data_IF_626634671384
#
_entry.id   IF_626634671384
#
_cell.length_a   1.000
_cell.length_b   1.000
_cell.length_c   1.000
_cell.angle_alpha   90.00
_cell.angle_beta   90.00
_cell.angle_gamma   90.00
#
_symmetry.space_group_name_H-M   'P 1'
#
loop_
_entity.id
_entity.type
_entity.pdbx_description
1 polymer ?
#
# COMPACT_ATOMS: atom_id res chain seq x y z
N UNK A 1 -1.02 -5.84 -10.62
CA UNK A 1 -1.15 -4.76 -9.49
C UNK A 1 -0.12 -3.87 -10.55
N UNK A 2 -0.37 -2.33 -9.91
CA UNK A 2 0.34 -1.22 -10.64
C UNK A 2 -0.46 0.07 -10.32
N UNK A 3 0.33 1.12 -10.65
CA UNK A 3 0.59 2.15 -10.19
C UNK A 3 -0.70 3.17 -10.06
N UNK A 4 -1.57 3.22 -9.38
CA UNK A 4 -2.54 3.52 -9.59
C UNK A 4 -3.63 2.78 -8.70
N UNK A 5 -3.58 1.71 -8.45
CA UNK A 5 -4.71 1.15 -7.65
C UNK A 5 -4.79 1.18 -6.37
N UNK A 6 -6.17 0.36 -5.86
CA UNK A 6 -6.23 1.05 -4.51
C UNK A 6 -6.01 -0.11 -3.87
N UNK A 7 -5.91 -0.07 -2.36
CA UNK A 7 -5.04 -1.42 -1.81
C UNK A 7 -5.47 -1.01 -0.22
N UNK A 8 -5.95 -1.96 0.50
CA UNK A 8 -6.03 -1.77 2.09
C UNK A 8 -4.92 -3.23 2.45
N UNK A 9 -4.41 -2.32 3.94
CA UNK A 9 -3.84 -3.65 4.75
C UNK A 9 -4.55 -5.04 5.06
N UNK A 10 -3.79 -6.13 4.72
CA UNK A 10 -4.30 -7.24 5.35
C UNK A 10 -4.66 -7.09 6.90
N UNK A 11 -4.85 -8.13 7.18
CA UNK A 11 -5.23 -7.95 8.73
C UNK A 11 -4.72 -8.06 9.34
N UNK A 12 -3.41 -9.24 9.03
CA UNK A 12 -2.28 -9.29 10.11
C UNK A 12 -0.85 -8.46 9.82
N UNK A 13 -0.83 -7.15 8.82
CA UNK A 13 -0.23 -6.44 8.64
C UNK A 13 -0.88 -5.12 9.46
N UNK A 14 -1.51 -4.66 9.72
CA UNK A 14 -2.32 -3.22 10.75
C UNK A 14 -3.61 -3.53 10.70
N UNK A 15 -3.90 -2.80 12.01
CA UNK A 15 -5.44 -2.30 12.00
C UNK A 15 -6.16 -0.89 11.22
N UNK A 16 -4.88 -0.48 10.98
CA UNK A 16 -5.99 0.71 10.02
C UNK A 16 -6.96 -0.07 8.72
N UNK A 17 -7.66 0.20 8.67
CA UNK A 17 -9.28 0.40 7.54
C UNK A 17 -9.17 0.74 6.65
N UNK A 18 -8.41 2.08 6.33
CA UNK A 18 -8.41 2.93 5.43
C UNK A 18 -7.85 2.45 4.28
N UNK A 19 -8.22 2.82 2.71
CA UNK A 19 -7.49 2.71 1.50
C UNK A 19 -6.35 3.64 1.31
N UNK A 20 -5.34 2.88 0.53
CA UNK A 20 -4.14 3.37 0.03
C UNK A 20 -3.92 3.62 -1.31
N UNK A 21 -3.16 4.35 -2.13
CA UNK A 21 -3.19 4.57 -3.29
C UNK A 21 -1.74 4.20 -3.45
N UNK A 22 -1.50 3.22 -4.58
CA UNK A 22 0.02 3.04 -5.20
C UNK A 22 0.48 3.87 -5.90
N UNK A 23 1.69 4.67 -5.71
CA UNK A 23 2.33 5.71 -6.01
C UNK A 23 3.49 4.94 -6.92
N UNK A 24 4.32 4.48 -6.09
CA UNK A 24 5.28 3.53 -7.13
C UNK A 24 5.67 2.21 -6.91
N UNK A 25 6.06 1.33 -7.44
CA UNK A 25 6.11 0.01 -7.54
C UNK A 25 7.58 0.18 -7.59
N UNK A 26 8.74 -0.31 -6.54
CA UNK A 26 10.01 -0.40 -6.89
C UNK A 26 10.93 -2.25 -7.01
N UNK A 27 11.44 -2.59 -7.49
CA UNK A 27 12.37 -3.92 -7.35
C UNK A 27 13.14 -3.38 -6.43
N UNK A 28 13.52 -4.64 -5.55
CA UNK A 28 14.02 -4.96 -4.40
C UNK A 28 15.20 -5.96 -4.81
N UNK A 29 14.82 -7.10 -5.68
CA UNK A 29 15.08 -7.97 -5.91
C UNK A 29 14.35 -8.36 -7.32
N UNK A 30 15.43 -9.60 -8.09
CA UNK A 30 14.89 -9.73 -8.74
C UNK A 30 13.62 -10.14 -9.15
N UNK A 31 12.61 -10.99 -7.71
CA UNK A 31 11.38 -11.59 -7.80
C UNK A 31 10.88 -10.62 -6.72
N UNK A 32 11.26 -9.71 -6.00
CA UNK A 32 10.50 -9.39 -4.51
C UNK A 32 10.39 -7.68 -5.32
N UNK A 33 9.22 -7.14 -5.10
CA UNK A 33 8.67 -5.60 -5.22
C UNK A 33 8.51 -5.01 -3.92
N UNK A 34 8.51 -3.89 -3.63
CA UNK A 34 7.68 -3.03 -2.51
C UNK A 34 6.65 -1.96 -3.49
N UNK A 35 5.82 -1.44 -3.00
CA UNK A 35 5.19 -0.72 -3.24
C UNK A 35 4.95 0.66 -2.24
N UNK A 36 5.22 1.66 -2.61
CA UNK A 36 4.94 3.30 -2.14
C UNK A 36 3.46 3.19 -2.13
N UNK A 37 2.96 3.49 -1.03
CA UNK A 37 1.84 3.57 -0.95
C UNK A 37 1.02 4.82 0.10
N UNK A 38 -0.11 6.05 -0.67
CA UNK A 38 0.07 6.88 0.10
C UNK A 38 -1.81 6.63 0.74
N UNK A 39 -2.02 7.23 2.34
CA UNK A 39 -2.65 6.94 2.88
C UNK A 39 -3.59 8.16 3.16
N UNK A 40 -4.17 8.37 2.53
CA UNK A 40 -4.73 9.97 2.49
C UNK A 40 -5.30 10.16 3.09
N UNK A 41 -6.34 8.91 4.19
CA UNK A 41 -7.08 9.77 5.85
C UNK A 41 -6.36 8.83 6.60
N UNK A 42 -5.51 8.36 6.38
CA UNK A 42 -4.77 7.71 7.88
C UNK A 42 -4.44 9.21 8.48
N UNK A 43 -4.29 9.07 9.91
CA UNK A 43 -4.20 10.58 10.87
C UNK A 43 -2.59 10.42 11.33
N UNK A 44 -2.11 11.59 11.57
CA UNK A 44 -0.92 11.87 11.28
C UNK A 44 -0.25 10.83 12.59
N UNK A 45 -1.11 11.28 13.82
CA UNK A 45 -0.80 10.33 15.24
C UNK A 45 -0.55 8.97 14.96
N UNK A 46 -0.95 8.35 13.56
CA UNK A 46 -0.85 6.76 13.80
C UNK A 46 0.45 6.76 12.80
N UNK A 47 0.87 7.42 12.39
CA UNK A 47 2.14 7.15 11.65
C UNK A 47 2.10 8.25 10.33
N UNK A 48 3.29 7.55 9.53
CA UNK A 48 3.50 8.30 8.23
C UNK A 48 2.33 8.00 7.20
N UNK A 49 1.86 9.25 6.48
CA UNK A 49 0.62 8.80 5.50
C UNK A 49 1.78 8.09 4.00
N UNK A 50 2.13 8.05 4.21
CA UNK A 50 2.99 7.68 2.68
C UNK A 50 4.34 6.52 3.66
N UNK A 51 3.86 5.18 3.09
CA UNK A 51 4.48 3.83 3.36
C UNK A 51 5.32 3.26 2.31
N UNK A 52 5.98 2.44 2.57
CA UNK A 52 6.79 1.30 1.46
C UNK A 52 6.10 -0.26 2.19
N UNK A 53 5.45 -0.79 1.31
CA UNK A 53 4.78 -1.80 1.69
C UNK A 53 5.01 -3.16 1.04
N UNK A 54 5.18 -4.23 1.67
CA UNK A 54 5.34 -5.61 1.05
C UNK A 54 4.52 -5.80 0.49
N UNK A 55 4.05 -6.58 -0.91
CA UNK A 55 3.11 -7.02 -1.64
C UNK A 55 2.00 -8.62 -0.60
N UNK A 56 2.94 -9.03 0.19
CA UNK A 56 2.32 -9.52 1.01
C UNK A 56 1.13 -8.93 2.45
N UNK A 57 1.63 -7.64 2.47
CA UNK A 57 1.13 -7.06 3.60
C UNK A 57 0.17 -6.12 3.02
N UNK A 58 -0.59 -6.11 1.85
CA UNK A 58 -1.74 -5.06 1.16
C UNK A 58 -2.30 -6.01 -0.11
N UNK A 59 -3.85 -5.50 -0.01
CA UNK A 59 -4.38 -6.27 -0.99
C UNK A 59 -4.90 -5.24 -2.05
N UNK A 60 -5.04 -5.54 -3.48
CA UNK A 60 -5.65 -4.84 -4.13
C UNK A 60 -7.08 -4.74 -4.69
N UNK A 61 -7.73 -3.94 -3.86
CA UNK A 61 -9.52 -4.03 -3.87
C UNK A 61 -10.02 -3.34 -5.07
N UNK A 62 -9.34 -2.52 -5.56
CA UNK A 62 -10.05 -1.75 -6.80
C UNK A 62 -8.43 -1.56 -7.88
N UNK A 63 -8.66 -2.24 -9.08
CA UNK A 63 -7.22 -1.64 -10.10
C UNK A 63 -7.98 -0.55 -10.70
N UNK A 64 -6.85 -0.42 -10.94
CA UNK A 64 -6.79 1.19 -11.82
C UNK A 64 -7.54 0.68 -13.20
N UNK A 65 -8.31 1.83 -13.79
CA UNK A 65 -8.62 1.38 -15.38
C UNK A 65 -8.41 2.14 -16.59
#
# INVERSE_FOLDING_TARGET
MQVGDLVIYKPWASTYEGTGLIHAIEAVSSDVYRYKVSWPAKPAYIGKTMTWESPRDVEVISASR
#
